data_IF_329640537928
#
_entry.id   IF_329640537928
#
_cell.length_a   1.000
_cell.length_b   1.000
_cell.length_c   1.000
_cell.angle_alpha   90.00
_cell.angle_beta   90.00
_cell.angle_gamma   90.00
#
_symmetry.space_group_name_H-M   'P 1'
#
loop_
_entity.id
_entity.type
_entity.pdbx_description
1 polymer ?
#
# COMPACT_ATOMS: atom_id res chain seq x y z
N UNK A 1 56.30 55.52 44.47
CA UNK A 1 55.43 55.10 43.08
C UNK A 1 54.53 54.08 43.60
N UNK A 2 53.31 54.20 44.16
CA UNK A 2 52.21 54.96 43.79
C UNK A 2 52.10 54.32 42.28
N UNK A 3 50.33 53.95 42.24
CA UNK A 3 49.49 53.53 42.85
C UNK A 3 48.47 53.08 41.61
N UNK A 4 47.19 52.09 42.08
CA UNK A 4 45.97 51.73 41.64
C UNK A 4 45.68 50.69 40.85
N UNK A 5 44.84 50.10 41.32
CA UNK A 5 43.97 49.14 40.94
C UNK A 5 43.00 49.80 40.16
N UNK A 6 42.98 49.90 39.28
CA UNK A 6 41.04 49.17 38.97
C UNK A 6 40.54 47.74 38.70
N UNK A 7 39.24 47.71 38.95
CA UNK A 7 38.12 47.42 38.85
C UNK A 7 37.49 47.28 37.31
N UNK A 8 36.64 46.11 37.16
CA UNK A 8 35.37 46.60 36.34
C UNK A 8 35.51 47.74 34.84
N UNK A 9 34.67 46.76 34.33
CA UNK A 9 33.31 47.31 32.90
C UNK A 9 33.14 46.96 32.33
N UNK A 10 32.95 45.79 31.63
CA UNK A 10 31.60 45.49 30.27
C UNK A 10 32.20 46.10 29.21
N UNK A 11 32.76 45.72 28.17
CA UNK A 11 32.10 45.98 26.91
C UNK A 11 32.44 44.70 25.99
N UNK A 12 31.37 44.02 25.51
CA UNK A 12 31.08 44.28 23.90
C UNK A 12 31.51 42.91 23.21
N UNK A 13 31.09 41.91 23.44
CA UNK A 13 30.41 41.16 22.07
C UNK A 13 31.40 41.61 20.83
N UNK A 14 32.56 40.80 20.37
CA UNK A 14 32.65 41.09 19.25
C UNK A 14 33.91 39.54 19.28
N UNK A 15 32.99 38.38 19.36
CA UNK A 15 33.24 37.14 18.30
C UNK A 15 33.50 37.86 16.72
N UNK A 16 34.55 37.98 16.28
CA UNK A 16 34.58 38.06 14.98
C UNK A 16 34.34 37.17 14.28
N UNK A 17 33.15 37.06 13.91
CA UNK A 17 32.73 36.08 12.63
C UNK A 17 34.34 36.02 11.93
N UNK A 18 34.74 34.90 11.72
CA UNK A 18 35.62 34.58 10.38
C UNK A 18 35.38 35.39 9.61
N UNK A 19 35.98 35.83 8.15
CA UNK A 19 35.32 36.31 6.36
C UNK A 19 34.97 34.85 6.14
N UNK A 20 33.79 34.54 6.05
CA UNK A 20 33.27 33.44 5.25
C UNK A 20 33.99 33.58 4.26
N UNK A 21 34.87 32.80 3.47
CA UNK A 21 35.18 32.12 2.29
C UNK A 21 34.56 30.84 2.27
N UNK A 22 33.67 30.93 1.74
CA UNK A 22 32.44 29.72 1.48
C UNK A 22 32.96 29.32 0.49
N UNK A 23 34.26 28.36 0.28
CA UNK A 23 34.76 27.41 -1.15
C UNK A 23 33.98 26.16 -0.85
N UNK A 24 33.17 25.79 -0.91
CA UNK A 24 32.15 24.54 -1.96
C UNK A 24 33.28 24.66 -2.97
N UNK A 25 34.04 24.10 -2.49
CA UNK A 25 34.54 23.74 -3.62
C UNK A 25 34.24 23.19 -5.18
N UNK A 26 33.34 23.42 -5.85
CA UNK A 26 32.70 22.33 -7.18
C UNK A 26 33.17 21.54 -7.37
N UNK A 27 33.05 20.12 -7.53
CA UNK A 27 33.80 19.16 -7.88
C UNK A 27 34.44 19.30 -9.76
N UNK A 28 33.38 20.55 -10.21
CA UNK A 28 33.72 21.10 -11.79
C UNK A 28 35.00 21.85 -11.72
N UNK A 29 35.12 22.88 -10.03
CA UNK A 29 36.29 23.73 -9.90
C UNK A 29 37.74 22.90 -9.33
N UNK A 30 37.15 21.49 -8.59
CA UNK A 30 38.36 20.86 -8.42
C UNK A 30 38.95 20.33 -9.44
N UNK A 31 38.08 19.62 -10.76
CA UNK A 31 38.48 18.99 -11.82
C UNK A 31 38.86 20.15 -12.90
N UNK A 32 38.37 21.89 -12.65
CA UNK A 32 39.06 22.62 -13.75
C UNK A 32 41.05 22.93 -12.67
N UNK A 33 40.58 22.68 -11.60
CA UNK A 33 42.06 23.26 -10.81
C UNK A 33 43.20 22.07 -10.77
N UNK A 34 42.63 20.80 -11.47
CA UNK A 34 43.38 19.80 -12.06
C UNK A 34 43.48 20.03 -13.09
N UNK A 35 42.84 19.72 -14.01
CA UNK A 35 42.82 20.25 -15.47
C UNK A 35 43.93 21.60 -16.08
N UNK A 36 44.23 22.24 -15.21
CA UNK A 36 45.19 24.00 -14.72
C UNK A 36 46.72 23.40 -13.95
N UNK A 37 46.87 22.62 -13.39
CA UNK A 37 47.66 21.46 -12.87
C UNK A 37 48.32 20.52 -13.58
N UNK A 38 47.59 20.04 -14.30
CA UNK A 38 48.29 18.46 -14.75
C UNK A 38 48.63 17.96 -15.78
N UNK A 39 50.22 17.52 -15.76
CA UNK A 39 50.52 16.79 -16.62
C UNK A 39 49.69 16.23 -17.86
N UNK A 40 49.44 16.51 -19.02
CA UNK A 40 48.74 15.79 -19.90
C UNK A 40 49.39 14.06 -20.23
N UNK A 41 50.21 13.81 -20.51
CA UNK A 41 50.89 12.60 -20.34
C UNK A 41 50.43 12.00 -19.62
N UNK A 42 50.70 12.28 -17.83
CA UNK A 42 49.57 11.20 -16.67
C UNK A 42 48.26 11.54 -17.23
N UNK A 43 47.58 12.11 -17.32
CA UNK A 43 45.98 11.63 -17.25
C UNK A 43 45.93 10.96 -18.49
N UNK A 44 46.65 10.95 -19.86
CA UNK A 44 46.02 10.40 -21.17
C UNK A 44 46.47 8.64 -20.59
N UNK A 45 47.63 8.43 -19.83
CA UNK A 45 47.44 7.26 -19.38
C UNK A 45 46.37 6.75 -18.26
N UNK A 46 45.57 7.25 -16.74
CA UNK A 46 45.25 7.04 -16.29
C UNK A 46 44.08 7.01 -17.27
N UNK A 47 43.40 7.44 -18.11
CA UNK A 47 42.45 7.63 -19.31
C UNK A 47 42.45 6.27 -19.80
N UNK A 48 43.27 5.94 -20.18
CA UNK A 48 43.87 4.74 -21.43
C UNK A 48 43.58 3.53 -20.29
N UNK A 49 43.75 3.62 -18.82
CA UNK A 49 43.46 2.13 -17.86
C UNK A 49 42.17 2.10 -17.06
N UNK A 50 41.26 3.51 -17.55
CA UNK A 50 40.30 3.48 -17.13
C UNK A 50 39.38 3.11 -18.42
N UNK A 51 39.87 3.52 -19.37
CA UNK A 51 38.90 2.87 -20.69
C UNK A 51 38.85 1.40 -21.03
N UNK A 52 40.36 0.93 -20.51
CA UNK A 52 40.39 -0.81 -20.55
C UNK A 52 39.75 -1.62 -19.17
N UNK A 53 39.56 -0.97 -18.44
CA UNK A 53 38.67 -1.59 -17.30
C UNK A 53 37.43 -1.29 -17.09
N UNK A 54 37.00 0.01 -18.12
CA UNK A 54 35.37 -0.09 -18.15
C UNK A 54 35.34 -1.46 -19.59
N UNK A 55 35.79 -1.32 -20.23
CA UNK A 55 36.02 -2.19 -21.61
C UNK A 55 35.35 -3.72 -20.65
N UNK A 56 36.45 -4.06 -19.82
CA UNK A 56 36.30 -5.27 -19.08
C UNK A 56 34.87 -5.61 -18.28
N UNK A 57 34.74 -4.36 -17.92
CA UNK A 57 33.37 -4.50 -17.54
C UNK A 57 32.12 -4.52 -18.04
N UNK A 58 32.38 -3.96 -19.25
CA UNK A 58 31.19 -4.16 -20.16
C UNK A 58 30.94 -5.36 -21.02
N UNK A 59 32.22 -5.99 -20.87
CA UNK A 59 32.39 -7.48 -21.37
C UNK A 59 31.24 -8.20 -20.16
N UNK A 60 31.93 -8.02 -19.07
CA UNK A 60 31.00 -9.02 -17.80
C UNK A 60 29.46 -7.98 -17.87
N UNK A 61 28.89 -7.52 -18.11
CA UNK A 61 27.64 -6.77 -18.54
C UNK A 61 27.36 -7.43 -19.54
N UNK A 62 28.00 -7.66 -20.70
CA UNK A 62 27.28 -8.20 -21.59
C UNK A 62 26.99 -9.49 -21.31
N UNK A 63 27.82 -10.10 -20.82
CA UNK A 63 28.13 -11.76 -20.30
C UNK A 63 26.62 -12.03 -19.57
N UNK A 64 26.73 -11.00 -18.83
CA UNK A 64 25.73 -11.38 -17.55
C UNK A 64 24.29 -10.78 -18.78
N UNK A 65 24.29 -10.22 -19.83
CA UNK A 65 22.82 -9.79 -20.50
C UNK A 65 22.63 -11.16 -21.48
N UNK A 66 23.50 -11.95 -21.84
CA UNK A 66 23.23 -12.57 -22.26
C UNK A 66 22.70 -13.52 -21.63
N UNK A 67 23.02 -13.81 -20.74
CA UNK A 67 22.44 -15.02 -19.87
C UNK A 67 20.65 -14.57 -19.15
N UNK A 68 20.24 -12.97 -19.37
CA UNK A 68 19.33 -12.34 -18.77
C UNK A 68 18.75 -12.98 -20.07
N UNK A 69 18.52 -12.80 -21.38
CA UNK A 69 17.91 -12.94 -22.69
C UNK A 69 17.85 -13.98 -22.88
N UNK A 70 18.28 -15.24 -22.23
CA UNK A 70 18.35 -16.37 -22.08
C UNK A 70 17.28 -16.79 -21.32
N UNK A 71 16.99 -16.43 -20.15
CA UNK A 71 15.95 -16.13 -19.07
C UNK A 71 14.93 -16.03 -19.61
N UNK A 72 14.93 -14.51 -20.01
CA UNK A 72 13.68 -14.37 -20.83
C UNK A 72 12.94 -15.01 -21.82
N UNK A 73 13.80 -15.40 -22.71
CA UNK A 73 13.48 -16.43 -23.09
C UNK A 73 12.51 -17.65 -23.15
N UNK A 74 13.54 -18.43 -21.93
CA UNK A 74 12.59 -19.21 -21.16
C UNK A 74 11.31 -18.68 -20.54
N UNK A 75 11.41 -17.27 -20.23
CA UNK A 75 10.40 -17.23 -19.43
C UNK A 75 9.09 -16.74 -20.31
N UNK A 76 9.04 -16.07 -21.57
CA UNK A 76 8.20 -15.85 -22.52
C UNK A 76 7.66 -17.28 -22.87
N UNK A 77 8.59 -18.37 -23.13
CA UNK A 77 8.44 -19.78 -23.18
C UNK A 77 7.31 -20.57 -22.56
N UNK A 78 7.53 -20.16 -21.35
CA UNK A 78 6.67 -20.99 -20.16
C UNK A 78 5.49 -19.86 -19.97
N UNK A 79 4.88 -18.54 -20.12
CA UNK A 79 4.07 -17.80 -20.17
C UNK A 79 3.11 -18.45 -21.38
N UNK A 80 4.06 -18.57 -22.64
CA UNK A 80 3.20 -19.07 -23.34
C UNK A 80 2.44 -20.04 -23.32
N UNK A 81 3.53 -21.04 -22.69
CA UNK A 81 2.93 -22.76 -22.30
C UNK A 81 1.76 -22.28 -21.34
N UNK A 82 2.13 -21.61 -20.02
CA UNK A 82 0.73 -21.21 -19.18
C UNK A 82 -0.70 -20.60 -19.57
N UNK A 83 -0.68 -20.03 -20.74
CA UNK A 83 -1.72 -19.04 -21.04
C UNK A 83 -2.20 -20.32 -22.55
N UNK A 84 -1.82 -21.47 -22.86
CA UNK A 84 -2.12 -22.70 -23.41
C UNK A 84 -2.86 -23.67 -22.34
N UNK A 85 -2.13 -23.76 -21.31
CA UNK A 85 -2.47 -24.78 -19.96
C UNK A 85 -3.63 -24.19 -18.96
N UNK A 86 -3.78 -22.71 -19.23
CA UNK A 86 -5.20 -21.95 -18.16
C UNK A 86 -6.22 -22.50 -19.26
N UNK A 87 -6.24 -22.78 -20.48
CA UNK A 87 -8.01 -22.96 -21.03
C UNK A 87 -8.70 -24.10 -20.45
N UNK A 88 -7.73 -25.12 -19.89
CA UNK A 88 -8.13 -26.40 -19.19
C UNK A 88 -9.20 -26.12 -17.98
N UNK A 89 -8.14 -25.85 -17.21
CA UNK A 89 -8.42 -24.71 -15.66
C UNK A 89 -9.67 -24.14 -15.59
N UNK A 90 -10.02 -22.84 -16.92
CA UNK A 90 -10.91 -21.99 -16.99
C UNK A 90 -12.35 -22.30 -17.72
N UNK A 91 -11.74 -24.11 -18.47
CA UNK A 91 -12.77 -24.57 -19.29
C UNK A 91 -13.67 -25.78 -18.21
N UNK A 92 -12.66 -26.11 -17.29
CA UNK A 92 -13.38 -26.71 -15.89
C UNK A 92 -13.98 -25.96 -14.69
N UNK A 93 -14.02 -24.18 -14.42
CA UNK A 93 -14.38 -23.69 -13.50
C UNK A 93 -15.61 -22.89 -14.31
N UNK A 94 -16.02 -22.82 -15.66
CA UNK A 94 -16.80 -21.95 -16.01
C UNK A 94 -18.29 -22.42 -16.33
N UNK A 95 -18.48 -24.13 -15.92
CA UNK A 95 -19.82 -24.62 -15.60
C UNK A 95 -19.65 -24.69 -14.04
N UNK A 96 -19.06 -24.57 -13.42
CA UNK A 96 -19.26 -23.95 -11.64
C UNK A 96 -19.86 -22.58 -11.38
N UNK A 97 -19.19 -21.58 -12.48
CA UNK A 97 -19.37 -20.32 -11.75
C UNK A 97 -20.98 -19.84 -12.87
N UNK A 98 -21.13 -20.74 -13.84
CA UNK A 98 -22.54 -20.48 -14.44
C UNK A 98 -23.77 -21.44 -13.86
N UNK A 99 -23.38 -22.52 -12.85
CA UNK A 99 -24.33 -23.06 -11.91
C UNK A 99 -24.38 -22.07 -10.39
N UNK A 100 -23.72 -21.04 -10.37
CA UNK A 100 -23.83 -20.52 -9.35
C UNK A 100 -23.96 -19.26 -9.60
N UNK A 101 -24.34 -18.76 -10.62
CA UNK A 101 -24.50 -17.71 -11.15
C UNK A 101 -26.18 -18.22 -11.18
N UNK A 102 -26.89 -19.55 -11.92
CA UNK A 102 -27.82 -19.41 -11.89
C UNK A 102 -28.99 -20.04 -10.35
N UNK A 103 -27.56 -20.40 -9.71
CA UNK A 103 -28.42 -20.38 -8.10
C UNK A 103 -28.79 -19.04 -7.73
N UNK A 104 -27.90 -18.48 -7.88
CA UNK A 104 -27.71 -16.80 -7.40
C UNK A 104 -29.24 -16.29 -8.12
N UNK A 105 -29.47 -16.52 -8.90
CA UNK A 105 -30.37 -16.15 -10.03
C UNK A 105 -31.83 -17.03 -9.52
N UNK A 106 -32.01 -17.50 -9.23
CA UNK A 106 -32.58 -18.92 -8.27
C UNK A 106 -33.03 -17.82 -6.89
N UNK A 107 -32.26 -17.84 -6.13
CA UNK A 107 -32.53 -17.47 -4.92
C UNK A 107 -32.97 -15.96 -5.04
N UNK A 108 -32.83 -14.83 -5.74
CA UNK A 108 -33.54 -13.72 -5.95
C UNK A 108 -34.56 -13.97 -6.45
N UNK A 109 -35.07 -14.65 -7.03
CA UNK A 109 -36.49 -15.36 -7.56
C UNK A 109 -37.21 -15.93 -6.41
N UNK A 110 -36.88 -16.81 -5.61
CA UNK A 110 -37.33 -17.54 -4.54
C UNK A 110 -37.39 -15.98 -3.39
N UNK A 111 -36.66 -14.83 -3.09
CA UNK A 111 -36.51 -13.92 -2.45
C UNK A 111 -37.95 -13.03 -3.17
N UNK A 112 -37.77 -12.47 -3.87
CA UNK A 112 -38.85 -11.85 -4.33
C UNK A 112 -40.28 -12.35 -4.13
N UNK A 113 -40.87 -13.75 -4.49
CA UNK A 113 -41.56 -14.69 -3.90
C UNK A 113 -41.99 -14.10 -2.91
N UNK A 114 -40.96 -14.75 -1.96
CA UNK A 114 -40.98 -14.11 -0.38
C UNK A 114 -41.22 -13.45 -0.25
N UNK A 115 -41.29 -12.26 -0.77
CA UNK A 115 -41.73 -10.59 -0.19
C UNK A 115 -43.35 -10.70 -0.90
N UNK A 116 -43.38 -11.16 -1.45
CA UNK A 116 -45.14 -10.68 -2.17
C UNK A 116 -45.96 -11.81 -1.30
N UNK A 117 -45.45 -13.18 -0.74
CA UNK A 117 -45.99 -13.83 0.54
C UNK A 117 -45.98 -13.03 1.68
N UNK A 118 -45.49 -12.44 2.19
CA UNK A 118 -45.11 -11.31 3.13
C UNK A 118 -46.04 -10.15 3.24
N UNK A 119 -46.04 -9.60 1.96
CA UNK A 119 -46.87 -8.93 1.81
C UNK A 119 -48.53 -8.97 1.91
N UNK A 120 -49.19 -10.32 1.42
CA UNK A 120 -49.81 -10.91 1.37
C UNK A 120 -50.85 -11.15 2.66
N UNK A 121 -49.60 -12.04 3.48
CA UNK A 121 -49.51 -12.09 4.56
C UNK A 121 -50.05 -11.33 5.80
N UNK A 122 -49.61 -9.85 5.35
CA UNK A 122 -49.60 -8.81 6.15
C UNK A 122 -51.35 -8.21 7.05
N UNK A 123 -52.29 -8.47 5.63
CA UNK A 123 -53.58 -8.30 6.00
C UNK A 123 -54.26 -9.21 6.82
N UNK A 124 -53.67 -10.58 6.71
CA UNK A 124 -53.80 -11.30 7.64
C UNK A 124 -53.33 -11.37 9.07
N UNK A 125 -52.20 -10.75 9.01
CA UNK A 125 -51.77 -10.48 10.64
C UNK A 125 -52.43 -9.49 10.89
N UNK A 126 -52.84 -8.18 10.48
CA UNK A 126 -54.04 -7.32 11.12
C UNK A 126 -55.00 -7.68 11.59
N UNK A 127 -55.40 -8.40 10.83
CA UNK A 127 -56.68 -9.57 11.00
C UNK A 127 -56.81 -10.19 12.63
N UNK A 128 -55.57 -11.11 12.55
CA UNK A 128 -54.80 -11.50 13.53
C UNK A 128 -54.67 -11.10 15.02
N UNK A 129 -54.33 -9.48 14.43
CA UNK A 129 -54.00 -8.71 15.87
C UNK A 129 -55.35 -8.65 16.36
N UNK A 130 -56.29 -7.84 15.89
CA UNK A 130 -57.48 -6.95 16.22
C UNK A 130 -58.23 -8.02 16.49
N UNK A 131 -58.31 -9.48 16.14
CA UNK A 131 -58.81 -10.56 16.78
C UNK A 131 -58.27 -10.85 18.29
N UNK A 132 -56.97 -10.85 18.07
CA UNK A 132 -56.01 -11.24 19.24
C UNK A 132 -56.61 -10.47 20.77
N UNK A 133 -57.08 -8.92 20.10
CA UNK A 133 -57.04 -8.18 20.69
C UNK A 133 -58.73 -8.52 21.92
N UNK A 134 -59.74 -9.51 20.92
CA UNK A 134 -61.22 -10.04 21.02
C UNK A 134 -61.11 -11.03 21.86
N UNK A 135 -59.83 -11.51 21.35
CA UNK A 135 -59.75 -13.84 22.05
C UNK A 135 -59.22 -13.77 23.09
N UNK A 136 -59.47 -12.77 24.02
CA UNK A 136 -59.20 -12.94 25.20
C UNK A 136 -57.57 -13.60 26.07
N UNK A 137 -56.61 -12.79 25.60
CA UNK A 137 -55.31 -13.72 26.71
C UNK A 137 -55.33 -12.18 27.53
N UNK A 138 -56.34 -11.49 28.38
CA UNK A 138 -56.26 -11.21 29.45
C UNK A 138 -55.46 -11.98 30.68
N UNK A 139 -54.66 -11.80 31.20
CA UNK A 139 -54.18 -12.87 32.09
C UNK A 139 -55.08 -12.02 33.48
N UNK A 140 -55.90 -13.15 33.90
CA UNK A 140 -57.36 -12.35 34.66
C UNK A 140 -56.53 -12.64 36.54
N UNK A 141 -55.63 -11.66 36.88
CA UNK A 141 -55.39 -11.77 38.19
C UNK A 141 -56.44 -10.81 38.78
N UNK A 142 -57.60 -11.61 39.44
CA UNK A 142 -57.97 -11.53 40.51
C UNK A 142 -58.64 -12.36 41.16
N UNK A 143 -58.85 -13.12 42.61
CA UNK A 143 -59.56 -13.17 43.29
C UNK A 143 -59.57 -12.41 44.49
N UNK A 144 -60.90 -11.85 44.62
CA UNK A 144 -60.83 -10.94 45.41
C UNK A 144 -61.56 -11.94 47.14
N UNK A 145 -61.21 -11.68 47.60
CA UNK A 145 -61.58 -11.75 49.68
C UNK A 145 -62.39 -13.14 50.01
N UNK A 146 -61.36 -13.53 50.90
CA UNK A 146 -62.29 -13.85 52.37
C UNK A 146 -61.61 -13.49 53.45
N UNK A 147 -62.04 -13.05 54.29
CA UNK A 147 -62.09 -12.73 55.43
C UNK A 147 -61.46 -13.21 56.90
N UNK A 148 -60.71 -12.89 57.58
CA UNK A 148 -60.30 -13.46 58.94
C UNK A 148 -59.39 -12.51 59.90
N UNK A 149 -60.71 -11.93 60.51
CA UNK A 149 -60.66 -11.70 62.12
C UNK A 149 -59.72 -12.89 63.35
N UNK A 150 -59.39 -12.29 63.79
CA UNK A 150 -59.04 -12.74 65.11
C UNK A 150 -57.40 -13.01 65.19
#
# INVERSE_FOLDING_TARGET
MTTGEPADAAANSAHAVPPGSGGSTNPIEQLFGLLTLVDPVEMVGKAIDTSRRTTEAMLAVLENFAGTLENLNRTTTRVNALLDDVEEPLRRVMPQVGAAMNAMAAMGEVAAQMGEITKRLGPLTTLAENAGGLFGLRPNRNPSTSSRTE
#
